data_IF_200657344928
#
_entry.id   IF_200657344928
#
_cell.length_a   1.000
_cell.length_b   1.000
_cell.length_c   1.000
_cell.angle_alpha   90.00
_cell.angle_beta   90.00
_cell.angle_gamma   90.00
#
_symmetry.space_group_name_H-M   'P 1'
#
loop_
_entity.id
_entity.type
_entity.pdbx_description
1 polymer ?
#
# COMPACT_ATOMS: atom_id res chain seq x y z
N UNK A 1 24.56 -73.67 22.14
CA UNK A 1 23.63 -73.38 21.05
C UNK A 1 22.50 -72.75 21.47
N UNK A 2 22.27 -71.57 22.31
CA UNK A 2 21.17 -70.45 21.93
C UNK A 2 21.66 -69.03 21.72
N UNK A 3 21.58 -68.28 20.15
CA UNK A 3 21.65 -67.32 20.29
C UNK A 3 20.71 -66.16 20.57
N UNK A 4 20.93 -65.13 21.96
CA UNK A 4 20.60 -63.73 22.04
C UNK A 4 21.19 -63.28 21.65
N UNK A 5 20.58 -61.68 21.84
CA UNK A 5 21.41 -60.37 21.18
C UNK A 5 21.22 -60.08 19.86
N UNK A 6 20.18 -59.55 19.39
CA UNK A 6 19.66 -58.57 18.72
C UNK A 6 17.79 -58.22 18.60
N UNK A 7 17.58 -57.58 19.10
CA UNK A 7 15.92 -57.13 19.47
C UNK A 7 16.14 -56.00 19.87
N UNK A 8 17.20 -55.38 20.62
CA UNK A 8 16.84 -54.35 21.49
C UNK A 8 17.36 -52.87 21.02
N UNK A 9 17.91 -53.27 19.50
CA UNK A 9 18.63 -51.90 18.60
C UNK A 9 17.59 -51.68 17.63
N UNK A 10 16.50 -51.80 16.59
CA UNK A 10 15.20 -51.64 16.21
C UNK A 10 14.64 -50.32 16.31
N UNK A 11 14.28 -50.68 17.88
CA UNK A 11 12.96 -49.14 18.46
C UNK A 11 13.47 -48.15 18.25
N UNK A 12 14.37 -48.09 19.01
CA UNK A 12 15.20 -46.95 18.95
C UNK A 12 15.81 -46.15 17.51
N UNK A 13 16.54 -46.96 16.84
CA UNK A 13 16.96 -46.72 15.17
C UNK A 13 15.36 -46.38 14.69
N UNK A 14 14.00 -46.78 14.46
CA UNK A 14 13.10 -46.61 13.86
C UNK A 14 12.33 -45.15 14.54
N UNK A 15 12.20 -44.60 15.79
CA UNK A 15 12.13 -43.55 16.64
C UNK A 15 13.19 -42.32 16.18
N UNK A 16 14.57 -42.95 16.15
CA UNK A 16 15.37 -41.60 15.74
C UNK A 16 15.23 -41.57 14.21
N UNK A 17 15.01 -42.35 13.21
CA UNK A 17 14.47 -42.05 12.30
C UNK A 17 13.67 -41.39 11.57
N UNK A 18 12.00 -41.65 12.77
CA UNK A 18 11.11 -41.00 12.66
C UNK A 18 10.97 -39.05 12.98
N UNK A 19 11.92 -39.19 14.06
CA UNK A 19 11.95 -37.82 14.57
C UNK A 19 13.05 -37.02 13.32
N UNK A 20 14.38 -37.77 13.09
CA UNK A 20 15.05 -37.19 12.21
C UNK A 20 13.94 -36.50 10.55
N UNK A 21 13.26 -37.29 10.33
CA UNK A 21 12.02 -37.52 8.75
C UNK A 21 11.57 -36.05 10.03
N UNK A 22 10.84 -36.18 10.37
CA UNK A 22 10.11 -34.54 11.24
C UNK A 22 10.85 -33.76 11.38
N UNK A 23 11.69 -33.64 11.73
CA UNK A 23 12.61 -32.23 11.81
C UNK A 23 12.90 -32.02 10.43
N UNK A 24 13.40 -32.80 9.37
CA UNK A 24 13.52 -32.86 7.64
C UNK A 24 12.61 -32.34 7.64
N UNK A 25 11.17 -32.95 7.34
CA UNK A 25 9.96 -32.17 6.67
C UNK A 25 9.37 -30.47 7.57
N UNK A 26 9.42 -30.40 8.46
CA UNK A 26 9.12 -29.17 9.31
C UNK A 26 10.43 -27.96 8.85
N UNK A 27 11.40 -28.13 8.55
CA UNK A 27 12.47 -27.47 8.51
C UNK A 27 12.41 -27.05 6.97
N UNK A 28 11.63 -27.94 6.16
CA UNK A 28 11.40 -27.67 5.07
C UNK A 28 10.29 -26.77 4.81
N UNK A 29 9.07 -27.29 5.62
CA UNK A 29 8.10 -26.35 5.90
C UNK A 29 8.16 -24.80 6.15
N UNK A 30 9.35 -24.82 6.94
CA UNK A 30 9.63 -23.46 7.25
C UNK A 30 9.92 -22.62 6.47
N UNK A 31 10.95 -23.45 5.58
CA UNK A 31 11.56 -22.56 4.45
C UNK A 31 10.83 -22.20 3.70
N UNK A 32 10.24 -23.15 2.98
CA UNK A 32 8.92 -22.83 1.88
C UNK A 32 7.79 -21.36 2.49
N UNK A 33 7.23 -21.92 4.02
CA UNK A 33 6.65 -20.51 4.72
C UNK A 33 7.56 -19.04 4.45
N UNK A 34 8.88 -19.10 4.77
CA UNK A 34 9.14 -17.91 4.62
C UNK A 34 9.89 -17.18 3.28
N UNK A 35 9.81 -18.74 2.41
CA UNK A 35 10.23 -18.06 0.51
C UNK A 35 8.68 -17.52 0.13
N UNK A 36 7.71 -18.34 0.20
CA UNK A 36 6.42 -18.12 0.21
C UNK A 36 5.78 -16.84 0.22
N UNK A 37 5.89 -16.18 1.79
CA UNK A 37 5.89 -14.89 2.10
C UNK A 37 6.54 -13.86 1.27
N UNK A 38 7.89 -14.08 0.96
CA UNK A 38 9.14 -13.21 0.38
C UNK A 38 8.40 -12.82 -0.94
N UNK A 39 7.56 -14.23 -1.52
CA UNK A 39 7.36 -14.20 -3.09
C UNK A 39 5.79 -13.34 -3.13
N UNK A 40 4.76 -13.42 -2.55
CA UNK A 40 3.53 -13.04 -2.34
C UNK A 40 3.87 -11.42 -2.16
N UNK A 41 4.86 -10.78 -1.27
CA UNK A 41 4.77 -9.34 -0.97
C UNK A 41 5.74 -8.97 -2.40
N UNK A 42 6.71 -9.67 -3.06
CA UNK A 42 7.24 -8.93 -4.54
C UNK A 42 6.41 -8.84 -5.18
N UNK A 43 5.50 -10.16 -5.56
CA UNK A 43 4.28 -9.66 -6.58
C UNK A 43 3.71 -9.13 -6.25
N UNK A 44 2.82 -8.33 -5.16
CA UNK A 44 2.10 -7.54 -4.65
C UNK A 44 2.79 -6.43 -4.90
N UNK A 45 4.17 -5.66 -4.42
CA UNK A 45 4.82 -4.93 -4.51
C UNK A 45 5.08 -4.63 -6.43
N UNK A 46 5.18 -5.13 -7.12
CA UNK A 46 5.48 -5.46 -8.29
C UNK A 46 4.20 -5.47 -9.08
N UNK A 47 3.02 -5.69 -9.16
CA UNK A 47 1.95 -5.40 -9.68
C UNK A 47 1.78 -3.94 -9.21
N UNK A 48 1.22 -3.60 -7.63
CA UNK A 48 0.95 -2.44 -7.47
C UNK A 48 2.41 -1.05 -8.45
N UNK A 49 3.36 -1.07 -8.53
CA UNK A 49 4.59 -0.12 -8.84
C UNK A 49 3.80 -0.45 -10.96
N UNK A 50 3.45 -1.58 -10.59
CA UNK A 50 3.14 -1.58 -12.86
C UNK A 50 1.63 -0.99 -12.66
N UNK A 51 0.65 -0.76 -11.97
CA UNK A 51 -0.24 -0.01 -12.12
C UNK A 51 -0.31 1.10 -11.97
N UNK A 52 0.48 1.53 -10.87
CA UNK A 52 0.76 3.09 -10.47
C UNK A 52 1.19 3.53 -11.62
N UNK A 53 2.64 3.16 -11.96
CA UNK A 53 3.22 3.78 -13.42
C UNK A 53 1.95 3.75 -14.39
N UNK A 54 1.35 2.76 -14.83
CA UNK A 54 0.16 2.56 -15.74
C UNK A 54 -0.81 4.06 -15.54
N UNK A 55 -1.36 4.24 -14.80
CA UNK A 55 -2.02 5.07 -13.87
C UNK A 55 -1.60 6.41 -14.27
N UNK A 56 -0.49 6.67 -13.74
CA UNK A 56 0.28 7.70 -13.60
C UNK A 56 0.12 8.59 -15.25
N UNK A 57 0.90 7.63 -16.11
CA UNK A 57 0.64 8.13 -17.41
C UNK A 57 -1.06 8.18 -18.14
N UNK A 58 -1.79 8.16 -17.68
CA UNK A 58 -2.72 8.15 -17.31
C UNK A 58 -3.76 9.64 -17.66
N UNK A 59 -2.81 10.76 -16.38
CA UNK A 59 -3.51 11.54 -16.10
C UNK A 59 -2.83 12.88 -16.61
N UNK A 60 -3.79 13.74 -17.34
CA UNK A 60 -3.47 14.74 -18.04
C UNK A 60 -2.45 15.81 -16.90
N UNK A 61 -1.36 16.32 -17.34
CA UNK A 61 -0.74 16.58 -16.47
C UNK A 61 -0.85 18.46 -16.34
N UNK A 62 -1.85 19.00 -17.81
CA UNK A 62 -2.55 20.13 -17.76
C UNK A 62 -3.78 19.97 -16.93
N UNK A 63 -4.51 19.25 -16.41
CA UNK A 63 -5.44 19.55 -15.35
C UNK A 63 -4.56 19.59 -14.01
N UNK A 64 -3.52 18.67 -13.74
CA UNK A 64 -2.83 18.91 -12.63
C UNK A 64 -1.64 20.60 -12.18
N UNK A 65 -1.30 20.95 -13.40
CA UNK A 65 -0.82 22.12 -13.14
C UNK A 65 -1.80 23.33 -13.27
N UNK A 66 -3.42 23.21 -13.49
CA UNK A 66 -4.69 23.85 -13.09
C UNK A 66 -5.04 23.71 -11.74
N UNK A 67 -4.71 23.16 -11.08
CA UNK A 67 -4.93 22.96 -9.28
C UNK A 67 -4.33 23.66 -8.41
N UNK A 68 -4.41 24.98 -7.62
CA UNK A 68 -3.13 24.90 -6.91
C UNK A 68 -3.52 25.72 -5.73
N UNK A 69 -5.42 25.53 -5.70
CA UNK A 69 -5.63 25.76 -4.26
C UNK A 69 -7.52 25.26 -4.24
N UNK A 70 -7.52 25.28 -2.72
CA UNK A 70 -9.03 24.76 -2.57
C UNK A 70 -9.93 25.76 -3.49
N UNK A 71 -10.26 27.05 -4.29
CA UNK A 71 -10.70 27.70 -5.00
C UNK A 71 -10.47 26.80 -6.54
N UNK A 72 -10.17 26.39 -6.97
CA UNK A 72 -10.15 25.45 -8.24
C UNK A 72 -10.84 24.25 -7.89
N UNK A 73 -11.39 24.12 -6.86
CA UNK A 73 -12.32 22.75 -6.44
C UNK A 73 -13.45 22.64 -7.80
N UNK A 74 -14.05 24.13 -7.79
CA UNK A 74 -15.21 24.04 -8.85
C UNK A 74 -15.02 23.86 -10.16
N UNK A 75 -13.81 24.10 -10.83
CA UNK A 75 -13.71 23.72 -12.51
C UNK A 75 -13.21 22.12 -12.94
N UNK A 76 -13.56 22.27 -14.30
CA UNK A 76 -13.88 21.40 -15.05
C UNK A 76 -12.52 20.44 -14.90
N UNK A 77 -11.66 20.54 -14.67
CA UNK A 77 -10.46 20.53 -14.60
C UNK A 77 -10.04 19.82 -13.30
N UNK A 78 -10.60 20.12 -11.79
CA UNK A 78 -10.56 19.16 -10.87
C UNK A 78 -11.40 18.36 -11.09
N UNK A 79 -12.57 18.44 -11.57
CA UNK A 79 -13.62 17.06 -11.67
C UNK A 79 -13.23 16.20 -12.60
N UNK A 80 -12.49 16.26 -13.67
CA UNK A 80 -11.98 15.54 -14.41
C UNK A 80 -10.63 14.46 -13.90
N UNK A 81 -9.38 15.38 -12.55
CA UNK A 81 -8.47 14.68 -11.86
C UNK A 81 -9.34 13.81 -10.97
N UNK A 82 -10.51 14.25 -10.12
CA UNK A 82 -11.52 13.02 -9.46
C UNK A 82 -12.14 12.18 -9.83
N UNK A 83 -12.58 12.22 -11.09
CA UNK A 83 -12.99 11.00 -11.93
C UNK A 83 -11.97 10.17 -12.56
N UNK A 84 -10.54 10.84 -12.77
CA UNK A 84 -9.75 9.92 -13.08
C UNK A 84 -9.25 8.82 -11.87
N UNK A 85 -8.86 9.59 -10.59
CA UNK A 85 -8.91 8.86 -9.79
C UNK A 85 -9.96 8.33 -8.73
N UNK A 86 -11.21 7.86 -8.85
CA UNK A 86 -12.29 7.24 -8.88
C UNK A 86 -12.41 6.22 -9.97
N UNK A 87 -11.99 6.09 -11.36
CA UNK A 87 -11.82 5.23 -12.31
C UNK A 87 -10.74 4.35 -12.31
N UNK A 88 -9.52 5.07 -11.55
CA UNK A 88 -8.15 4.23 -10.94
C UNK A 88 -8.56 3.13 -10.03
N UNK A 89 -8.92 3.69 -9.23
CA UNK A 89 -10.23 3.02 -8.23
C UNK A 89 -11.20 1.74 -8.45
N UNK A 90 -11.76 2.17 -9.13
CA UNK A 90 -12.95 1.06 -9.97
C UNK A 90 -11.86 -0.19 -10.84
N UNK A 91 -11.37 0.51 -11.47
CA UNK A 91 -10.69 -0.77 -12.50
C UNK A 91 -9.91 -1.35 -11.55
N UNK A 92 -9.18 -0.81 -10.83
CA UNK A 92 -8.02 -1.69 -9.89
C UNK A 92 -8.38 -1.81 -8.59
N UNK A 93 -9.56 -3.23 -8.49
CA UNK A 93 -10.33 -3.17 -7.44
C UNK A 93 -9.33 -3.47 -5.73
N UNK A 94 -7.76 -3.81 -6.05
CA UNK A 94 -7.46 -3.73 -4.93
C UNK A 94 -6.67 -1.99 -3.98
N UNK A 95 -6.76 -1.44 -4.85
CA UNK A 95 -6.33 0.08 -4.30
C UNK A 95 -7.90 0.96 -3.79
N UNK A 96 -7.57 1.31 -2.67
CA UNK A 96 -8.62 1.94 -1.60
C UNK A 96 -8.44 3.47 -1.69
N UNK A 97 -7.26 4.01 -1.27
CA UNK A 97 -6.63 5.00 -1.73
C UNK A 97 -6.25 5.71 -3.39
N UNK A 98 -6.24 6.86 -3.73
CA UNK A 98 -6.04 7.37 -5.19
C UNK A 98 -6.00 8.81 -4.76
N UNK A 99 -4.72 9.77 -4.97
CA UNK A 99 -4.35 11.06 -5.20
C UNK A 99 -3.23 11.19 -5.60
N UNK A 100 -3.34 12.43 -5.78
CA UNK A 100 -2.27 13.41 -6.48
C UNK A 100 -1.55 14.42 -5.78
N UNK A 101 -0.02 14.04 -5.11
CA UNK A 101 0.33 15.43 -4.25
C UNK A 101 1.70 15.99 -5.25
N UNK A 102 2.12 17.40 -4.61
CA UNK A 102 3.24 18.03 -5.41
C UNK A 102 3.88 18.50 -4.44
N UNK A 103 5.26 18.86 -4.92
CA UNK A 103 6.44 19.41 -3.53
C UNK A 103 5.69 20.55 -3.62
N UNK A 104 5.93 20.86 -2.29
CA UNK A 104 6.75 22.37 -1.70
C UNK A 104 7.53 22.65 -2.04
N UNK A 105 7.67 24.32 -1.18
CA UNK A 105 9.49 24.52 -0.96
C UNK A 105 9.76 23.89 0.02
N UNK A 106 9.13 23.17 0.98
CA UNK A 106 9.59 22.97 1.96
C UNK A 106 10.02 21.09 1.47
N UNK A 107 11.28 20.60 1.89
CA UNK A 107 11.51 19.55 1.15
C UNK A 107 10.65 18.03 2.15
N UNK A 108 9.99 18.46 3.15
CA UNK A 108 9.19 17.37 3.90
C UNK A 108 7.73 17.44 4.24
N UNK A 109 7.55 18.42 3.50
CA UNK A 109 6.05 19.02 3.15
C UNK A 109 5.52 18.61 1.98
N UNK A 110 4.94 17.40 1.41
CA UNK A 110 4.27 17.65 -0.07
C UNK A 110 2.64 18.59 0.19
N UNK A 111 1.99 18.88 -0.92
CA UNK A 111 0.95 19.20 -0.98
C UNK A 111 -0.17 18.66 -2.04
N UNK A 112 -1.37 18.48 -1.43
CA UNK A 112 -2.31 17.86 -1.97
C UNK A 112 -2.84 18.32 -3.23
N UNK A 113 -3.26 17.66 -4.40
CA UNK A 113 -3.38 18.54 -5.55
C UNK A 113 -4.59 17.94 -6.09
N UNK A 114 -5.03 16.68 -5.44
CA UNK A 114 -6.72 15.85 -5.70
C UNK A 114 -6.23 14.80 -5.41
N UNK A 115 -7.65 14.39 -4.49
CA UNK A 115 -7.76 13.04 -3.99
C UNK A 115 -8.91 12.34 -4.56
N UNK A 116 -9.55 10.81 -4.64
CA UNK A 116 -10.54 10.28 -5.31
C UNK A 116 -11.71 10.82 -4.39
N UNK A 117 -11.38 11.19 -3.09
CA UNK A 117 -12.51 11.20 -2.10
C UNK A 117 -12.92 12.68 -1.83
N UNK A 118 -12.52 13.48 -2.68
CA UNK A 118 -12.39 15.32 -1.87
C UNK A 118 -13.78 15.53 -2.75
N UNK A 119 -14.48 14.74 -3.59
CA UNK A 119 -15.97 15.53 -4.43
C UNK A 119 -17.01 14.40 -4.07
N UNK A 120 -16.61 13.27 -3.09
CA UNK A 120 -17.23 12.20 -2.39
C UNK A 120 -18.17 12.96 -0.96
N UNK A 121 -19.74 12.58 -1.64
CA UNK A 121 -21.08 12.47 -0.50
C UNK A 121 -20.31 12.11 0.90
N UNK A 122 -21.07 12.34 2.12
CA UNK A 122 -20.86 11.50 3.16
C UNK A 122 -21.37 10.26 3.84
N UNK A 123 -22.18 9.73 2.34
CA UNK A 123 -22.61 8.33 2.38
C UNK A 123 -21.67 8.10 1.85
N UNK A 124 -21.06 8.02 0.65
CA UNK A 124 -19.33 7.75 -0.14
C UNK A 124 -18.28 7.87 0.93
N UNK A 125 -18.17 8.44 1.98
CA UNK A 125 -17.19 8.79 2.73
C UNK A 125 -17.56 7.69 3.73
N UNK A 126 -18.62 7.44 4.55
CA UNK A 126 -18.65 6.42 5.68
C UNK A 126 -18.40 5.26 5.50
N UNK A 127 -17.29 5.05 5.39
CA UNK A 127 -16.64 3.26 4.81
C UNK A 127 -17.36 2.22 5.69
N UNK A 128 -17.25 2.79 7.35
CA UNK A 128 -17.98 1.60 8.27
C UNK A 128 -19.49 1.68 8.54
N UNK A 129 -20.15 2.63 7.87
CA UNK A 129 -21.97 2.79 7.93
C UNK A 129 -22.21 3.10 9.02
N UNK A 130 -21.58 4.43 9.98
CA UNK A 130 -21.59 4.52 11.08
C UNK A 130 -22.43 5.28 11.56
N UNK A 131 -22.84 6.30 10.41
CA UNK A 131 -23.35 7.59 10.23
C UNK A 131 -22.75 9.16 10.12
N UNK A 132 -21.22 8.46 10.39
CA UNK A 132 -20.57 9.89 11.03
C UNK A 132 -19.19 9.61 9.66
N UNK A 133 -18.59 10.73 8.75
CA UNK A 133 -17.02 10.73 8.61
C UNK A 133 -15.77 10.31 9.55
N UNK A 134 -14.93 9.48 9.81
CA UNK A 134 -14.37 9.52 10.23
C UNK A 134 -12.70 10.16 10.01
N UNK A 135 -11.62 10.43 10.81
CA UNK A 135 -10.69 10.86 10.13
C UNK A 135 -10.09 10.09 9.68
N UNK A 136 -9.84 8.90 9.00
CA UNK A 136 -9.97 7.99 8.00
C UNK A 136 -10.69 7.68 6.82
N UNK A 137 -11.54 8.45 6.76
CA UNK A 137 -12.49 8.32 5.71
C UNK A 137 -12.56 9.65 5.11
N UNK A 138 -12.13 10.91 5.60
CA UNK A 138 -11.96 12.10 4.84
C UNK A 138 -11.17 12.07 3.76
N UNK A 139 -11.80 12.83 2.47
CA UNK A 139 -10.81 13.25 1.19
C UNK A 139 -10.19 14.19 1.68
N UNK A 140 -8.97 14.49 1.14
CA UNK A 140 -7.91 15.61 1.31
C UNK A 140 -7.76 17.00 -0.14
N UNK A 141 -8.16 18.03 0.52
CA UNK A 141 -8.05 19.07 -0.40
C UNK A 141 -7.24 19.93 -0.81
N UNK A 142 -7.19 20.31 -2.60
CA UNK A 142 -5.91 20.72 -3.17
C UNK A 142 -5.53 22.06 -1.66
N UNK A 143 -4.25 21.69 -1.89
CA UNK A 143 -3.24 22.90 -0.90
C UNK A 143 -2.95 22.60 0.18
N UNK A 144 -3.83 21.37 1.22
CA UNK A 144 -3.73 20.73 2.52
C UNK A 144 -2.36 20.14 2.22
N UNK A 145 -1.31 20.63 3.47
CA UNK A 145 -0.26 19.79 3.67
C UNK A 145 0.00 18.23 4.19
N UNK A 146 1.23 17.53 3.70
CA UNK A 146 1.19 16.25 4.15
C UNK A 146 2.55 16.43 4.55
N UNK A 147 2.82 15.71 5.69
CA UNK A 147 4.23 15.31 6.35
C UNK A 147 4.27 14.27 6.15
N UNK A 148 5.33 13.89 5.26
CA UNK A 148 6.51 12.87 4.72
C UNK A 148 7.69 12.67 5.41
N UNK A 149 7.82 12.94 6.27
CA UNK A 149 9.29 12.92 7.46
C UNK A 149 9.29 11.09 7.57
N UNK A 150 7.82 10.70 7.63
CA UNK A 150 7.73 9.12 7.83
C UNK A 150 8.32 8.07 6.87
N UNK A 151 8.10 9.02 5.25
CA UNK A 151 7.88 8.19 4.28
C UNK A 151 8.85 8.69 3.71
N UNK A 152 10.20 8.05 2.94
CA UNK A 152 11.18 8.28 2.18
C UNK A 152 11.12 8.16 0.84
N UNK A 153 10.57 6.96 0.67
CA UNK A 153 9.77 7.06 -1.19
C UNK A 153 9.39 8.57 -1.81
N UNK A 154 8.45 9.13 -1.07
CA UNK A 154 7.87 10.46 -1.31
C UNK A 154 9.41 11.85 -0.90
N UNK A 155 10.18 11.69 -0.23
CA UNK A 155 10.98 12.53 -0.30
C UNK A 155 12.15 12.60 -1.40
N UNK A 156 11.85 12.06 -2.48
CA UNK A 156 13.33 11.59 -3.53
C UNK A 156 12.21 10.54 -4.72
N UNK A 157 12.18 9.58 -4.23
CA UNK A 157 12.86 8.36 -5.40
C UNK A 157 11.20 8.44 -6.56
N UNK A 158 9.92 8.91 -5.40
CA UNK A 158 8.45 8.59 -6.18
C UNK A 158 8.72 10.01 -7.12
N UNK A 159 9.06 11.06 -7.22
CA UNK A 159 9.72 12.11 -8.21
C UNK A 159 10.64 11.58 -9.27
N UNK A 160 11.41 10.54 -9.30
CA UNK A 160 12.11 9.86 -10.28
C UNK A 160 11.58 8.89 -11.22
N UNK A 161 10.88 8.17 -10.46
CA UNK A 161 10.57 6.79 -11.11
C UNK A 161 9.59 6.27 -10.20
N UNK A 162 8.64 5.10 -10.75
CA UNK A 162 7.89 4.48 -10.11
C UNK A 162 8.31 3.95 -8.99
N UNK A 163 7.45 3.52 -7.51
CA UNK A 163 8.56 2.88 -6.35
C UNK A 163 7.16 2.30 -5.62
N UNK A 164 7.74 1.91 -4.83
CA UNK A 164 6.37 0.99 -3.81
C UNK A 164 7.65 1.03 -2.51
N UNK A 165 6.70 1.36 -1.60
CA UNK A 165 7.35 1.31 0.06
C UNK A 165 7.89 0.30 0.30
N UNK A 166 8.83 0.15 1.29
CA UNK A 166 9.27 -0.92 1.55
C UNK A 166 8.51 -1.93 2.26
N UNK A 167 7.59 -1.33 3.11
CA UNK A 167 6.73 -2.01 4.20
C UNK A 167 5.17 -1.36 4.49
N UNK A 168 4.30 -1.88 5.05
CA UNK A 168 3.14 -1.16 5.44
C UNK A 168 3.89 0.38 6.15
N UNK A 169 3.19 1.22 6.23
CA UNK A 169 3.08 2.47 6.48
C UNK A 169 1.61 3.11 7.47
N UNK A 170 2.03 3.14 8.23
CA UNK A 170 0.84 3.39 9.16
C UNK A 170 0.52 5.09 9.51
N UNK A 171 -0.72 5.54 9.11
CA UNK A 171 -1.20 6.48 8.88
C UNK A 171 -2.77 7.40 9.46
N UNK A 172 -3.10 8.27 9.39
CA UNK A 172 -4.52 8.64 9.56
C UNK A 172 -5.71 7.95 8.64
N UNK A 173 -5.08 7.57 7.72
CA UNK A 173 -5.85 6.88 7.16
C UNK A 173 -5.99 5.29 6.95
N UNK A 174 -4.53 4.74 7.61
CA UNK A 174 -4.53 3.41 8.76
C UNK A 174 -3.16 2.71 8.12
N UNK A 175 -3.19 1.60 8.12
CA UNK A 175 -2.01 0.47 7.53
C UNK A 175 -2.14 0.55 6.36
N UNK A 176 -1.42 1.30 6.03
CA UNK A 176 -1.16 1.05 3.76
C UNK A 176 0.05 0.68 3.10
N UNK A 177 0.02 0.10 2.20
CA UNK A 177 0.92 0.14 1.28
C UNK A 177 0.68 0.46 0.20
N UNK A 178 1.62 2.03 -0.38
CA UNK A 178 1.70 2.65 -1.14
C UNK A 178 2.77 2.72 -2.18
N UNK A 179 1.97 2.60 -3.26
CA UNK A 179 2.91 2.83 -4.32
C UNK A 179 2.91 4.02 -5.23
N UNK A 180 3.89 4.50 -5.68
CA UNK A 180 3.93 5.87 -6.26
C UNK A 180 4.54 6.29 -7.87
N UNK A 181 4.33 7.15 -8.63
CA UNK A 181 4.83 7.33 -10.01
C UNK A 181 4.94 8.77 -10.07
N UNK A 182 5.85 9.17 -11.00
CA UNK A 182 5.66 10.87 -11.11
C UNK A 182 5.07 11.22 -12.29
N UNK A 183 3.80 12.03 -12.43
CA UNK A 183 3.54 13.18 -13.17
C UNK A 183 4.30 13.87 -13.97
N UNK A 184 4.17 13.65 -15.59
CA UNK A 184 5.05 14.58 -16.47
C UNK A 184 4.69 15.11 -16.81
N UNK A 185 4.63 16.93 -17.26
CA UNK A 185 4.39 17.42 -18.60
C UNK A 185 5.22 17.29 -19.43
N UNK A 186 4.07 17.09 -20.38
CA UNK A 186 4.84 17.39 -22.10
C UNK A 186 6.67 17.65 -22.67
N UNK A 187 7.01 18.45 -21.48
CA UNK A 187 8.23 18.73 -21.59
C UNK A 187 8.91 17.42 -20.64
N UNK A 188 8.40 16.66 -20.17
CA UNK A 188 8.76 15.31 -19.64
C UNK A 188 9.22 15.65 -17.93
N UNK A 189 9.13 16.84 -17.88
CA UNK A 189 9.18 17.54 -16.25
C UNK A 189 8.41 17.04 -15.25
N UNK A 190 8.96 16.66 -13.78
CA UNK A 190 7.78 15.98 -12.95
C UNK A 190 7.16 17.21 -12.15
N UNK A 191 6.15 17.10 -12.24
CA UNK A 191 5.33 18.48 -11.87
C UNK A 191 4.21 17.53 -10.73
N UNK A 192 4.24 16.68 -10.43
CA UNK A 192 3.52 15.68 -9.07
C UNK A 192 3.94 14.44 -9.20
N UNK A 193 3.16 13.84 -8.02
CA UNK A 193 3.41 12.05 -8.02
C UNK A 193 1.80 11.39 -7.37
N UNK A 194 1.67 10.48 -8.33
CA UNK A 194 0.13 9.96 -8.22
C UNK A 194 0.44 8.68 -7.20
N UNK A 195 0.33 8.77 -6.34
CA UNK A 195 -0.01 7.62 -4.84
C UNK A 195 -1.39 6.53 -5.06
N UNK A 196 -1.19 5.36 -5.30
CA UNK A 196 -2.17 4.32 -4.80
C UNK A 196 -1.83 3.85 -3.92
N UNK A 197 -2.89 3.48 -2.99
CA UNK A 197 -2.67 2.69 -1.50
C UNK A 197 -3.52 1.65 -1.35
N UNK A 198 -3.22 0.61 -0.77
CA UNK A 198 -3.96 -0.79 -0.78
C UNK A 198 -3.58 -1.19 1.09
N UNK A 199 -4.77 -1.16 1.79
CA UNK A 199 -5.12 -1.55 3.18
C UNK A 199 -4.49 -2.58 3.30
N UNK A 200 -3.79 -2.78 4.31
CA UNK A 200 -3.26 -4.58 4.92
C UNK A 200 -4.15 -5.30 5.04
N UNK A 201 -5.45 -5.42 5.57
CA UNK A 201 -6.48 -6.07 5.39
C UNK A 201 -6.63 -7.05 4.57
N UNK A 202 -6.75 -5.97 3.06
CA UNK A 202 -6.98 -6.25 1.56
C UNK A 202 -5.74 -6.98 1.00
N UNK A 203 -4.33 -6.67 1.69
CA UNK A 203 -3.33 -6.95 1.16
C UNK A 203 -2.76 -8.52 1.45
N UNK A 204 -3.69 -8.80 2.65
CA UNK A 204 -3.37 -9.86 2.95
C UNK A 204 -5.05 -10.97 3.21
N UNK A 205 -5.86 -10.66 2.88
CA UNK A 205 -7.07 -11.70 2.08
C UNK A 205 -7.77 -11.67 3.28
N UNK A 206 -7.50 -11.16 4.39
CA UNK A 206 -8.20 -10.68 5.11
C UNK A 206 -9.67 -10.09 5.54
N UNK A 207 -10.59 -10.34 5.34
CA UNK A 207 -11.61 -9.08 5.35
C UNK A 207 -11.50 -8.29 7.05
N UNK A 208 -11.23 -7.07 6.92
CA UNK A 208 -10.88 -6.00 7.63
C UNK A 208 -12.45 -6.24 8.97
N UNK A 209 -12.14 -6.72 10.43
CA UNK A 209 -13.23 -6.80 11.14
C UNK A 209 -12.47 -4.98 12.11
N UNK A 210 -12.36 -4.40 11.99
CA UNK A 210 -11.70 -3.27 12.32
C UNK A 210 -12.17 -3.36 13.96
N UNK A 211 -10.61 -3.13 14.81
CA UNK A 211 -10.67 -2.44 16.23
C UNK A 211 -9.99 -1.42 16.29
N UNK A 212 -10.40 -0.15 16.54
CA UNK A 212 -9.06 0.95 16.81
C UNK A 212 -7.98 0.72 17.87
N UNK A 213 -6.81 0.24 16.66
CA UNK A 213 -5.83 0.25 18.20
C UNK A 213 -5.58 1.45 19.04
N UNK A 214 -5.51 1.70 20.37
CA UNK A 214 -4.99 2.84 20.82
C UNK A 214 -3.35 3.19 20.63
N UNK A 215 -3.03 4.11 20.69
CA UNK A 215 -1.02 4.65 20.09
C UNK A 215 -0.24 3.62 20.65
N UNK A 216 0.90 3.50 20.17
CA UNK A 216 2.34 2.98 20.62
C UNK A 216 2.32 1.51 20.90
N UNK A 217 2.59 0.46 20.05
CA UNK A 217 3.85 -0.24 20.22
C UNK A 217 4.36 -1.24 19.19
N UNK A 218 5.46 -1.32 19.42
CA UNK A 218 6.48 -2.19 18.27
C UNK A 218 6.56 -3.06 16.87
N UNK A 219 7.38 -2.62 16.37
CA UNK A 219 8.16 -3.66 15.32
C UNK A 219 7.34 -4.69 15.44
N UNK A 220 7.01 -5.13 14.25
CA UNK A 220 6.61 -6.41 13.33
C UNK A 220 7.14 -6.24 11.94
N UNK A 221 7.55 -7.33 11.53
CA UNK A 221 8.90 -7.92 10.44
C UNK A 221 8.35 -7.42 9.24
#
# INVERSE_FOLDING_TARGET
>A
MSLQTSKHNSGSRVVFISVLVCLLVTGLGWSFWLRGQTILRSDLRDRLQSTTSIAAELIDARDVEAIQSPKDMDTEAFQRLVTALKDIRTYAKHIHFAYIMRRTEDPMLLEFVADADALSTLDELDLNENGVVDAGEEGSHPGELYDISGMPALQGEAFVRPTVDPRFTDDQWGILLSGYAPIRNAQGEVIAVLGLCLPCGRALGIASTHTPSPRNATHYF
#
